data_IF_332032348653
#
_entry.id   IF_332032348653
#
_cell.length_a   1.000
_cell.length_b   1.000
_cell.length_c   1.000
_cell.angle_alpha   90.00
_cell.angle_beta   90.00
_cell.angle_gamma   90.00
#
_symmetry.space_group_name_H-M   'P 1'
#
loop_
_entity.id
_entity.type
_entity.pdbx_description
1 polymer ?
#
# COMPACT_ATOMS: atom_id res chain seq x y z
N UNK A 1 -2.10 13.18 -15.69
CA UNK A 1 -0.10 12.59 -14.25
C UNK A 1 -0.63 13.88 -12.91
N UNK A 2 -1.40 14.58 -13.36
CA UNK A 2 -1.65 15.79 -12.19
C UNK A 2 -2.45 15.15 -11.04
N UNK A 3 -3.59 14.17 -11.60
CA UNK A 3 -4.41 13.32 -10.63
C UNK A 3 -3.60 12.10 -10.02
N UNK A 4 -3.23 11.60 -10.48
CA UNK A 4 -2.70 10.27 -9.69
C UNK A 4 -1.40 10.62 -8.46
N UNK A 5 -0.94 11.99 -8.89
CA UNK A 5 0.38 12.52 -7.65
C UNK A 5 -0.50 12.69 -6.66
N UNK A 6 -1.61 13.47 -7.44
CA UNK A 6 -2.38 13.75 -5.73
C UNK A 6 -2.97 13.21 -5.03
N UNK A 7 -3.83 11.87 -5.71
CA UNK A 7 -4.02 10.85 -4.86
C UNK A 7 -2.62 9.97 -4.23
N UNK A 8 -1.97 9.74 -4.60
CA UNK A 8 -0.68 9.44 -4.09
C UNK A 8 -0.22 10.07 -2.66
N UNK A 9 -0.36 11.34 -2.80
CA UNK A 9 0.19 12.14 -1.62
C UNK A 9 -1.53 12.60 -0.45
N UNK A 10 -2.46 12.19 -1.29
CA UNK A 10 -3.92 12.32 0.00
C UNK A 10 -3.55 11.30 1.00
N UNK A 11 -3.39 9.70 -0.17
CA UNK A 11 -3.64 8.43 0.66
C UNK A 11 -1.94 8.17 1.44
N UNK A 12 -1.06 9.02 1.60
CA UNK A 12 0.02 8.76 2.18
C UNK A 12 0.02 8.86 3.24
N UNK A 13 -0.93 10.70 3.22
CA UNK A 13 -0.79 11.78 4.42
C UNK A 13 -2.24 10.94 4.96
N UNK A 14 -3.00 10.31 4.81
CA UNK A 14 -4.19 9.74 5.59
C UNK A 14 -4.02 8.17 6.23
N UNK A 15 -2.80 7.59 5.85
CA UNK A 15 -2.57 6.36 6.29
C UNK A 15 -1.25 6.95 7.80
N UNK A 16 -0.70 8.03 6.87
CA UNK A 16 0.27 8.71 8.40
C UNK A 16 -0.59 8.81 9.59
N UNK A 17 -1.73 9.59 9.13
CA UNK A 17 -3.07 9.96 10.53
C UNK A 17 -3.47 8.48 11.10
N UNK A 18 -3.83 7.61 10.57
CA UNK A 18 -4.09 6.01 11.63
C UNK A 18 -3.62 6.12 12.45
N UNK A 19 -3.95 6.04 13.66
CA UNK A 19 -3.99 4.91 14.42
C UNK A 19 -2.95 3.64 14.68
N UNK A 20 -2.32 2.92 13.72
CA UNK A 20 -1.80 2.03 13.14
C UNK A 20 -0.30 1.82 13.64
N UNK A 21 0.10 0.60 14.40
CA UNK A 21 1.12 0.16 14.33
C UNK A 21 2.50 0.89 13.48
N UNK A 22 3.51 0.82 13.28
CA UNK A 22 3.84 1.38 12.46
C UNK A 22 4.18 0.24 11.12
N UNK A 23 4.34 -0.89 11.42
CA UNK A 23 4.26 -1.88 10.48
C UNK A 23 3.31 -1.84 9.78
N UNK A 24 1.80 -1.53 10.59
CA UNK A 24 0.54 -1.66 9.73
C UNK A 24 0.54 -0.27 8.85
N UNK A 25 1.04 0.47 8.84
CA UNK A 25 1.39 1.32 8.22
C UNK A 25 2.55 1.40 7.28
N UNK A 26 3.22 1.17 7.14
CA UNK A 26 4.38 0.29 5.78
C UNK A 26 3.39 -0.50 5.28
N UNK A 27 2.41 -1.45 5.53
CA UNK A 27 1.79 -2.46 4.86
C UNK A 27 0.74 -1.50 4.24
N UNK A 28 -0.34 -0.52 4.56
CA UNK A 28 -0.89 0.23 3.78
C UNK A 28 -0.34 1.08 2.90
N UNK A 29 0.29 1.42 3.06
CA UNK A 29 1.44 2.22 1.98
C UNK A 29 1.85 1.81 0.90
N UNK A 30 2.43 0.09 1.12
CA UNK A 30 3.27 -0.75 -0.12
C UNK A 30 1.93 -0.68 -0.69
N UNK A 31 1.13 -1.60 0.22
CA UNK A 31 -0.64 -1.71 -0.44
C UNK A 31 -0.76 -0.90 -2.00
N UNK A 32 -1.24 0.41 -1.38
CA UNK A 32 -1.16 1.68 -2.43
C UNK A 32 -0.17 1.76 -3.76
N UNK A 33 0.96 1.87 -3.20
CA UNK A 33 2.03 1.83 -4.14
C UNK A 33 1.70 0.77 -5.44
N UNK A 34 1.68 -0.32 -4.77
CA UNK A 34 0.97 -1.79 -5.88
C UNK A 34 -0.05 -1.59 -6.55
N UNK A 35 -1.20 -0.89 -5.66
CA UNK A 35 -2.23 -1.07 -6.19
C UNK A 35 -2.08 0.73 -7.60
N UNK A 36 -1.60 1.35 -7.55
CA UNK A 36 -1.20 2.53 -8.21
C UNK A 36 -0.13 1.80 -9.30
N UNK A 37 0.57 1.22 -9.44
CA UNK A 37 1.20 0.70 -10.35
C UNK A 37 0.50 -0.35 -10.98
N UNK A 38 -0.11 -1.32 -10.48
CA UNK A 38 -1.01 -2.35 -11.05
C UNK A 38 -2.33 -1.84 -12.10
N UNK A 39 -2.71 -0.60 -11.46
CA UNK A 39 -3.45 0.14 -12.46
C UNK A 39 -2.81 0.58 -13.54
N UNK A 40 -1.45 1.45 -13.51
CA UNK A 40 -0.77 1.92 -14.64
C UNK A 40 -0.96 0.41 -15.55
N UNK A 41 -0.38 -0.20 -14.97
CA UNK A 41 -0.38 -1.49 -16.14
C UNK A 41 -1.58 -2.13 -16.37
N UNK A 42 -2.56 -1.57 -16.21
CA UNK A 42 -3.59 -2.56 -16.58
C UNK A 42 -4.52 -3.41 -16.04
N UNK A 43 -4.15 -3.27 -14.99
CA UNK A 43 -4.52 -4.54 -13.84
C UNK A 43 -5.49 -3.81 -13.26
N UNK A 44 -6.38 -4.96 -12.37
CA UNK A 44 -7.26 -3.95 -11.68
C UNK A 44 -6.85 -3.27 -9.91
N UNK A 45 -5.54 -3.19 -9.42
CA UNK A 45 -5.11 -2.56 -8.70
C UNK A 45 -3.88 -3.59 -7.67
N UNK A 46 -3.98 -3.92 -7.03
CA UNK A 46 -2.69 -4.25 -5.96
C UNK A 46 -2.76 -5.89 -6.37
N UNK A 47 -2.07 -6.62 -6.38
CA UNK A 47 -1.85 -8.17 -6.60
C UNK A 47 -0.84 -9.19 -5.74
N UNK A 48 -0.40 -8.27 -5.18
CA UNK A 48 0.60 -8.89 -4.27
C UNK A 48 -0.21 -10.08 -3.48
N UNK A 49 0.67 -10.87 -2.85
CA UNK A 49 -0.63 -12.02 -2.00
C UNK A 49 0.63 -11.52 -0.48
N UNK A 50 -1.12 -11.95 0.62
CA UNK A 50 -0.11 -11.84 1.83
C UNK A 50 1.15 -12.41 2.22
N UNK A 51 1.31 -13.38 1.83
CA UNK A 51 2.82 -13.67 2.23
C UNK A 51 3.96 -13.07 1.78
N UNK A 52 3.83 -12.29 0.15
CA UNK A 52 4.96 -11.14 -0.51
C UNK A 52 4.67 -9.86 0.55
N UNK A 53 3.80 -9.94 0.75
CA UNK A 53 3.43 -8.34 1.68
C UNK A 53 4.18 -8.25 2.87
N UNK A 54 4.19 -9.47 3.98
CA UNK A 54 4.49 -9.69 4.81
C UNK A 54 5.43 -10.03 4.82
N UNK A 55 6.79 -10.67 4.02
CA UNK A 55 8.09 -10.42 4.10
C UNK A 55 8.62 -9.05 3.58
N UNK A 56 8.14 -8.23 2.67
CA UNK A 56 8.71 -7.16 2.84
C UNK A 56 8.37 -5.64 3.89
N UNK A 57 7.41 -6.06 4.84
CA UNK A 57 6.97 -5.37 6.24
C UNK A 57 7.42 -6.21 7.44
N UNK A 58 8.33 -6.74 7.46
CA UNK A 58 8.14 -7.74 8.61
C UNK A 58 6.86 -8.52 9.69
N UNK A 59 6.00 -8.77 8.89
CA UNK A 59 4.82 -9.02 9.23
C UNK A 59 4.64 -10.51 9.09
N UNK A 60 4.05 -11.63 9.59
CA UNK A 60 3.16 -12.43 9.68
C UNK A 60 1.95 -12.68 8.63
N UNK A 61 2.23 -13.66 7.76
CA UNK A 61 1.40 -13.57 6.54
C UNK A 61 -0.06 -13.04 7.34
N UNK A 62 -0.36 -14.42 8.26
CA UNK A 62 -1.84 -14.39 9.05
C UNK A 62 -1.87 -12.87 9.87
N UNK A 63 -1.19 -12.17 9.73
CA UNK A 63 -1.58 -11.04 10.07
C UNK A 63 -1.50 -9.48 9.07
N UNK A 64 -1.28 -9.65 8.10
CA UNK A 64 -1.44 -8.76 6.67
C UNK A 64 -2.70 -9.58 6.24
#
# INVERSE_FOLDING_TARGET
>A
MTEVVHYALVIAHAIESLPLSRAKRQLLSKITDLDIAGRINGFGGCIAKNKTLGEEVGLAETTV
#
